data_IF_244549429733
#
_entry.id   IF_244549429733
#
_cell.length_a   1.000
_cell.length_b   1.000
_cell.length_c   1.000
_cell.angle_alpha   90.00
_cell.angle_beta   90.00
_cell.angle_gamma   90.00
#
_symmetry.space_group_name_H-M   'P 1'
#
loop_
_entity.id
_entity.type
_entity.pdbx_description
1 polymer ?
#
# COMPACT_ATOMS: atom_id res chain seq x y z
N UNK A 1 -2.45 -15.39 -5.24
CA UNK A 1 -3.65 -14.70 -5.69
C UNK A 1 -4.79 -15.21 -5.78
N UNK A 2 -6.58 -14.13 -5.85
CA UNK A 2 -7.53 -14.60 -5.87
C UNK A 2 -7.69 -15.30 -7.44
N UNK A 3 -7.35 -15.07 -8.58
CA UNK A 3 -7.63 -15.28 -10.06
C UNK A 3 -6.36 -15.09 -11.19
N UNK A 4 -5.23 -16.03 -10.94
CA UNK A 4 -4.23 -16.06 -11.63
C UNK A 4 -4.10 -16.20 -13.35
N UNK A 5 -5.35 -16.87 -14.11
CA UNK A 5 -5.68 -17.09 -14.59
C UNK A 5 -5.96 -15.57 -15.46
N UNK A 6 -6.96 -15.07 -14.96
CA UNK A 6 -6.94 -13.61 -14.82
C UNK A 6 -5.87 -12.59 -15.31
N UNK A 7 -5.25 -12.62 -14.14
CA UNK A 7 -4.03 -11.90 -14.11
C UNK A 7 -3.04 -12.37 -14.99
N UNK A 8 -3.00 -13.27 -15.67
CA UNK A 8 -1.62 -14.11 -16.57
C UNK A 8 -2.17 -13.26 -18.18
N UNK A 9 -3.75 -12.94 -18.45
CA UNK A 9 -4.35 -12.32 -19.45
C UNK A 9 -4.14 -11.16 -19.45
N UNK A 10 -4.27 -10.21 -18.25
CA UNK A 10 -3.57 -9.29 -18.26
C UNK A 10 -2.49 -8.84 -18.33
N UNK A 11 -1.61 -9.24 -17.65
CA UNK A 11 0.04 -8.90 -18.39
C UNK A 11 -0.09 -9.28 -19.58
N UNK A 12 0.01 -10.58 -20.07
CA UNK A 12 -0.02 -10.74 -21.72
C UNK A 12 -0.54 -10.00 -22.46
N UNK A 13 -1.53 -9.12 -22.02
CA UNK A 13 -2.14 -8.26 -23.15
C UNK A 13 -1.29 -6.81 -23.17
N UNK A 14 -1.55 -6.51 -24.43
CA UNK A 14 -0.76 -5.16 -25.18
C UNK A 14 -1.11 -3.63 -23.99
N UNK A 15 -1.64 -3.40 -23.13
CA UNK A 15 -1.58 -2.69 -22.57
C UNK A 15 -1.13 -2.29 -21.11
N UNK A 16 -0.31 -1.02 -21.30
CA UNK A 16 0.96 -0.75 -20.54
C UNK A 16 -0.05 -1.09 -19.27
N UNK A 17 1.36 -2.17 -18.05
CA UNK A 17 0.70 -2.79 -16.99
C UNK A 17 1.96 -1.94 -15.63
N UNK A 18 1.50 -1.39 -14.73
CA UNK A 18 3.00 -1.00 -13.91
C UNK A 18 2.46 -2.26 -12.47
N UNK A 19 3.13 -3.07 -12.31
CA UNK A 19 2.66 -3.50 -11.02
C UNK A 19 3.44 -2.94 -9.90
N UNK A 20 3.17 -3.31 -8.93
CA UNK A 20 3.10 -2.59 -7.45
C UNK A 20 2.80 -3.96 -6.65
N UNK A 21 3.41 -4.66 -6.54
CA UNK A 21 3.20 -5.63 -5.54
C UNK A 21 3.21 -5.80 -4.46
N UNK A 22 2.97 -6.65 -3.65
CA UNK A 22 2.74 -6.49 -2.19
C UNK A 22 4.34 -6.41 -1.20
N UNK A 23 5.51 -6.99 -2.04
CA UNK A 23 6.62 -6.91 -1.46
C UNK A 23 7.12 -5.05 -1.52
N UNK A 24 6.40 -4.64 -2.70
CA UNK A 24 6.84 -3.02 -2.75
C UNK A 24 5.38 -2.10 -1.76
N UNK A 25 4.51 -2.74 -1.65
CA UNK A 25 3.78 -2.08 -0.96
C UNK A 25 3.94 -2.49 0.59
N UNK A 26 4.52 -3.42 0.90
CA UNK A 26 4.85 -3.44 2.01
C UNK A 26 6.17 -2.55 2.94
N UNK A 27 6.78 -1.63 1.99
CA UNK A 27 7.36 -0.39 2.39
C UNK A 27 6.47 0.86 2.31
N UNK A 28 5.27 1.14 2.11
CA UNK A 28 4.39 2.41 2.80
C UNK A 28 3.83 1.95 3.51
N UNK A 29 4.33 1.88 4.90
CA UNK A 29 3.06 1.44 6.00
C UNK A 29 3.16 2.90 6.76
N UNK A 30 1.43 3.08 7.15
CA UNK A 30 1.48 3.84 7.87
C UNK A 30 1.54 3.63 9.57
N UNK A 31 2.04 4.21 10.09
CA UNK A 31 2.43 4.51 11.81
C UNK A 31 1.15 4.85 12.81
N UNK A 32 1.32 4.51 14.25
CA UNK A 32 0.21 5.18 14.86
C UNK A 32 0.31 6.76 15.22
N UNK A 33 1.52 7.02 15.00
CA UNK A 33 1.71 8.45 14.86
C UNK A 33 1.32 9.36 14.16
N UNK A 34 1.05 8.69 12.83
CA UNK A 34 0.91 9.21 11.63
C UNK A 34 -0.95 8.91 11.71
N UNK A 35 -1.58 8.47 12.32
CA UNK A 35 -3.15 8.23 12.32
C UNK A 35 -3.58 9.15 13.55
N UNK A 36 -2.34 9.47 14.35
CA UNK A 36 -2.70 10.58 15.85
C UNK A 36 -2.19 12.00 14.99
N UNK A 37 -1.86 12.45 14.39
CA UNK A 37 -1.81 13.48 13.24
C UNK A 37 -2.86 13.70 12.26
N UNK A 38 -3.20 12.75 11.91
CA UNK A 38 -4.63 12.96 11.13
C UNK A 38 -5.63 12.87 11.94
N UNK A 39 -5.95 12.72 13.09
CA UNK A 39 -6.94 12.80 14.55
C UNK A 39 -7.28 14.30 14.85
N UNK A 40 -5.84 14.59 15.07
CA UNK A 40 -5.60 15.95 15.51
C UNK A 40 -6.32 16.94 14.60
N UNK A 41 -6.94 16.84 13.21
CA UNK A 41 -7.06 17.83 12.36
C UNK A 41 -8.40 17.96 12.62
N UNK A 42 -9.60 16.92 13.16
CA UNK A 42 -10.33 17.59 13.83
C UNK A 42 -11.43 17.56 12.83
N UNK A 43 -11.55 17.00 11.55
CA UNK A 43 -13.00 16.98 10.29
C UNK A 43 -13.27 15.89 10.36
N UNK A 44 -14.46 15.97 9.85
CA UNK A 44 -15.72 14.43 9.72
C UNK A 44 -14.93 13.66 8.93
N UNK A 45 -13.94 13.67 7.86
CA UNK A 45 -12.93 13.02 6.90
C UNK A 45 -11.93 12.26 7.44
N UNK A 46 -11.07 13.33 8.98
CA UNK A 46 -10.25 12.70 9.68
C UNK A 46 -10.60 11.97 10.66
N UNK A 47 -11.55 11.93 11.52
CA UNK A 47 -12.39 11.26 12.08
C UNK A 47 -13.19 10.25 11.89
N UNK A 48 -13.53 9.93 10.60
CA UNK A 48 -14.07 8.30 9.55
C UNK A 48 -12.12 7.64 9.42
N UNK A 49 -11.67 8.64 8.90
CA UNK A 49 -10.32 7.94 8.41
C UNK A 49 -9.56 7.14 9.82
N UNK A 50 -9.51 8.21 10.62
CA UNK A 50 -9.13 7.32 11.98
C UNK A 50 -9.95 5.99 12.95
N UNK A 51 -11.47 6.67 12.30
CA UNK A 51 -12.11 5.14 13.07
C UNK A 51 -11.68 3.79 11.99
N UNK A 52 -11.41 4.06 10.86
CA UNK A 52 -11.44 2.99 9.94
C UNK A 52 -10.11 2.26 9.87
N UNK A 53 -8.99 3.19 9.93
CA UNK A 53 -7.76 2.80 9.93
C UNK A 53 -7.16 1.92 11.34
N UNK A 54 -8.03 2.58 12.41
CA UNK A 54 -7.26 2.16 13.84
C UNK A 54 -7.46 0.73 14.10
N UNK A 55 -8.77 0.09 13.55
CA UNK A 55 -8.66 -1.32 13.89
C UNK A 55 -7.74 -2.20 12.78
N UNK A 56 -7.21 -2.07 12.09
CA UNK A 56 -5.95 -2.36 11.47
C UNK A 56 -4.45 -2.82 12.01
N UNK A 57 -4.22 -1.17 12.74
CA UNK A 57 -3.05 -1.16 13.63
C UNK A 57 -2.61 -2.23 14.25
N UNK A 58 -2.02 -3.08 14.69
CA UNK A 58 -1.17 -4.02 15.45
C UNK A 58 -0.97 -3.82 16.26
N UNK A 59 -1.31 -2.92 17.76
CA UNK A 59 -0.56 -2.53 18.62
C UNK A 59 -1.79 -3.04 19.70
N UNK A 60 -1.23 -2.68 20.87
CA UNK A 60 -1.89 -2.83 22.52
C UNK A 60 -2.87 -1.49 22.13
N UNK A 61 -4.61 -2.36 22.86
CA UNK A 61 -5.39 -1.39 22.14
C UNK A 61 -5.00 0.14 23.38
N UNK A 62 -5.26 1.42 22.44
CA UNK A 62 -5.26 2.77 22.64
C UNK A 62 -5.71 3.33 22.24
N UNK A 63 -6.57 4.18 22.95
CA UNK A 63 -7.69 5.08 21.94
C UNK A 63 -6.75 6.37 21.87
N UNK A 64 -7.50 7.05 20.34
CA UNK A 64 -7.42 8.25 19.55
C UNK A 64 -7.61 9.35 19.75
N UNK A 65 -7.18 10.11 20.32
CA UNK A 65 -8.27 11.71 20.62
C UNK A 65 -7.70 12.56 19.49
N UNK A 66 -9.10 13.53 18.88
CA UNK A 66 -8.67 14.51 18.36
C UNK A 66 -8.50 15.39 19.00
N UNK A 67 -7.77 16.77 18.72
CA UNK A 67 -7.70 18.11 19.33
C UNK A 67 -8.72 18.66 19.96
N UNK A 68 -9.79 17.75 20.10
CA UNK A 68 -10.97 18.54 21.12
C UNK A 68 -11.27 17.64 22.27
N UNK A 69 -10.09 16.77 22.33
CA UNK A 69 -10.45 15.41 23.28
C UNK A 69 -11.28 14.28 22.98
N UNK A 70 -11.92 14.38 21.99
CA UNK A 70 -13.16 13.21 21.45
C UNK A 70 -12.34 12.21 21.54
N UNK A 71 -13.16 10.84 21.88
CA UNK A 71 -12.17 9.58 21.32
C UNK A 71 -12.84 9.23 19.87
N UNK A 72 -11.98 9.14 18.84
CA UNK A 72 -11.88 9.24 17.48
C UNK A 72 -11.61 7.55 16.66
N UNK A 73 -10.95 7.04 17.75
CA UNK A 73 -10.46 5.62 17.56
C UNK A 73 -9.63 4.83 18.29
N UNK A 74 -9.67 3.80 17.82
CA UNK A 74 -8.96 2.19 19.30
C UNK A 74 -7.97 1.67 18.57
N UNK A 75 -6.91 1.90 18.56
CA UNK A 75 -5.76 0.60 18.02
C UNK A 75 -5.89 -0.33 19.09
N UNK A 76 -6.22 -1.66 18.50
CA UNK A 76 -6.53 -3.25 19.04
C UNK A 76 -5.45 -3.95 19.13
N UNK A 77 -4.84 -4.86 20.08
CA UNK A 77 -3.80 -5.65 19.63
C UNK A 77 -4.58 -6.66 19.29
N UNK A 78 -4.17 -6.93 17.93
CA UNK A 78 -4.40 -8.33 16.95
C UNK A 78 -3.43 -9.00 16.34
N UNK A 79 -3.47 -10.09 16.16
CA UNK A 79 -2.01 -11.06 15.31
C UNK A 79 -1.88 -10.86 13.94
N UNK A 80 -2.15 -9.88 13.35
CA UNK A 80 -1.50 -10.39 12.09
C UNK A 80 -0.05 -10.84 11.66
N UNK A 81 0.10 -12.08 11.25
CA UNK A 81 1.38 -12.91 10.59
C UNK A 81 1.98 -11.45 9.78
N UNK A 82 3.40 -11.49 10.10
CA UNK A 82 4.35 -10.56 9.29
C UNK A 82 3.79 -9.01 9.25
N UNK A 83 3.40 -8.43 9.71
CA UNK A 83 3.36 -7.38 10.21
C UNK A 83 4.19 -6.69 11.33
N UNK A 84 4.74 -5.33 11.40
CA UNK A 84 5.53 -4.80 12.48
C UNK A 84 4.61 -4.54 13.47
N UNK A 85 4.45 -4.33 14.40
CA UNK A 85 3.62 -4.16 15.54
C UNK A 85 3.38 -2.38 15.58
N UNK A 86 2.21 -2.38 15.09
CA UNK A 86 2.05 -0.76 14.71
C UNK A 86 1.93 -0.13 13.49
N UNK A 87 2.20 -0.63 12.46
CA UNK A 87 2.16 -0.55 11.45
C UNK A 87 1.21 -1.10 10.68
N UNK A 88 1.14 -0.52 9.47
CA UNK A 88 -0.34 -0.68 8.56
C UNK A 88 0.10 -0.83 7.24
N UNK A 89 0.33 -1.65 6.08
CA UNK A 89 0.60 -1.73 4.75
C UNK A 89 -0.81 -0.86 3.91
N UNK A 90 -0.35 0.19 3.53
CA UNK A 90 -1.45 1.33 2.77
C UNK A 90 -1.96 0.26 0.83
N UNK A 91 -1.87 -0.70 0.49
CA UNK A 91 -1.83 -1.25 -0.54
C UNK A 91 -2.24 -0.43 -1.77
N UNK A 92 -3.60 0.69 -1.69
CA UNK A 92 -3.86 1.19 -2.31
C UNK A 92 -3.97 2.26 -2.99
N UNK A 93 -2.90 3.05 -1.25
CA UNK A 93 -2.47 4.09 -1.32
C UNK A 93 -0.89 4.15 -2.06
N UNK A 94 -0.17 3.09 -2.35
CA UNK A 94 0.96 2.51 -2.89
C UNK A 94 0.66 3.05 -4.27
N UNK A 95 -0.33 2.60 -4.74
CA UNK A 95 -1.14 2.69 -6.39
C UNK A 95 -1.03 4.35 -6.65
N UNK A 96 -2.37 4.77 -6.05
CA UNK A 96 -2.36 6.16 -5.92
C UNK A 96 -0.86 6.94 -5.56
N UNK A 97 -0.50 6.50 -5.19
CA UNK A 97 1.03 7.34 -4.88
C UNK A 97 2.32 7.29 -6.04
N UNK A 98 2.09 6.39 -6.91
CA UNK A 98 2.07 5.68 -8.28
C UNK A 98 2.20 6.54 -8.87
N UNK A 99 0.75 7.26 -9.16
CA UNK A 99 -0.01 8.01 -10.08
C UNK A 99 0.34 9.45 -9.80
N UNK A 100 0.32 10.07 -8.69
CA UNK A 100 0.43 11.47 -8.41
C UNK A 100 1.99 11.93 -8.29
N UNK A 101 3.22 10.46 -7.82
CA UNK A 101 4.25 11.34 -7.45
C UNK A 101 5.28 9.94 -8.41
N UNK A 102 5.62 9.51 -9.53
CA UNK A 102 6.36 8.12 -9.56
C UNK A 102 7.66 7.75 -9.45
N UNK A 103 8.28 9.48 -8.92
CA UNK A 103 9.47 9.55 -8.39
C UNK A 103 9.31 8.91 -7.13
N UNK A 104 8.94 8.50 -6.61
CA UNK A 104 8.75 7.52 -5.14
C UNK A 104 9.31 6.42 -5.49
N UNK A 105 9.08 5.58 -6.82
CA UNK A 105 9.27 4.64 -7.11
C UNK A 105 10.55 4.53 -7.95
N UNK A 106 11.30 2.70 -7.90
CA UNK A 106 11.90 2.16 -8.84
C UNK A 106 11.25 1.18 -9.45
N UNK A 107 11.59 1.67 -10.81
CA UNK A 107 10.51 0.32 -11.77
C UNK A 107 11.83 -0.34 -12.94
N UNK A 108 11.56 -1.52 -13.09
CA UNK A 108 12.16 -2.61 -13.89
C UNK A 108 11.54 -2.40 -15.21
N UNK A 109 11.55 -2.14 -16.60
CA UNK A 109 10.67 -2.69 -17.84
C UNK A 109 11.15 -4.24 -17.97
N UNK A 110 10.10 -4.80 -17.96
CA UNK A 110 11.19 -6.48 -18.07
C UNK A 110 9.60 -7.33 -18.58
N UNK A 111 9.89 -8.86 -18.36
CA UNK A 111 8.74 -9.60 -18.66
C UNK A 111 8.11 -10.25 -17.83
N UNK A 112 7.06 -10.13 -17.53
CA UNK A 112 6.68 -10.45 -16.48
C UNK A 112 5.39 -11.44 -16.48
N UNK A 113 5.03 -12.37 -16.03
CA UNK A 113 4.32 -13.50 -16.01
C UNK A 113 3.53 -14.27 -14.93
N UNK A 114 2.63 -14.85 -14.95
CA UNK A 114 1.56 -15.25 -13.77
C UNK A 114 1.94 -16.95 -13.60
N UNK A 115 2.45 -17.40 -12.27
CA UNK A 115 2.50 -19.07 -13.19
C UNK A 115 0.75 -19.66 -12.30
N UNK A 116 0.23 -20.38 -13.20
CA UNK A 116 -1.04 -20.88 -13.18
C UNK A 116 -1.69 -22.25 -12.56
N UNK A 117 -0.05 -23.12 -12.60
CA UNK A 117 -0.17 -24.00 -11.86
C UNK A 117 1.21 -24.54 -11.07
N UNK A 118 0.59 -25.65 -9.97
CA UNK A 118 1.79 -26.06 -9.45
C UNK A 118 2.04 -25.49 -8.05
N UNK A 119 2.97 -25.52 -7.48
CA UNK A 119 3.31 -24.75 -5.65
C UNK A 119 3.05 -23.29 -5.64
N UNK A 120 3.55 -22.70 -6.73
CA UNK A 120 3.89 -21.23 -6.89
C UNK A 120 2.48 -20.59 -7.60
N UNK A 121 1.51 -21.56 -7.48
CA UNK A 121 0.35 -21.17 -8.58
C UNK A 121 -0.56 -19.36 -8.38
N UNK A 122 -0.70 -18.99 -8.80
CA UNK A 122 -1.16 -17.06 -8.55
C UNK A 122 0.61 -16.66 -7.96
N UNK A 123 1.46 -16.80 -8.37
CA UNK A 123 2.83 -15.78 -8.05
C UNK A 123 3.11 -15.29 -9.55
N UNK A 124 3.40 -13.90 -9.23
CA UNK A 124 4.07 -13.18 -10.27
C UNK A 124 5.45 -13.36 -10.62
N UNK A 125 5.48 -13.71 -11.85
CA UNK A 125 7.25 -14.20 -11.92
C UNK A 125 7.52 -13.54 -12.51
N UNK A 126 9.16 -12.41 -12.40
CA UNK A 126 9.81 -11.57 -12.92
C UNK A 126 10.79 -12.00 -13.40
N UNK A 127 10.97 -11.86 -14.64
CA UNK A 127 12.43 -12.10 -15.61
C UNK A 127 13.36 -11.06 -15.55
N UNK A 128 14.15 -10.71 -14.46
CA UNK A 128 14.98 -9.38 -13.92
C UNK A 128 16.37 -9.89 -14.59
N UNK A 129 16.61 -10.65 -15.48
CA UNK A 129 17.74 -11.25 -16.35
C UNK A 129 17.71 -11.07 -17.76
N UNK A 130 16.31 -10.94 -18.04
CA UNK A 130 15.92 -11.16 -19.52
C UNK A 130 15.85 -12.45 -20.21
N UNK A 131 16.39 -13.88 -19.53
CA UNK A 131 16.97 -15.07 -19.64
C UNK A 131 15.57 -15.46 -20.58
N UNK A 132 14.15 -15.11 -20.72
CA UNK A 132 13.04 -15.70 -21.21
C UNK A 132 12.87 -15.58 -22.52
N UNK A 133 13.90 -14.74 -22.99
CA UNK A 133 13.91 -14.38 -24.31
C UNK A 133 12.51 -13.60 -24.92
N UNK A 134 11.83 -13.32 -24.17
CA UNK A 134 10.91 -12.22 -24.37
C UNK A 134 10.65 -10.89 -24.56
N UNK A 135 10.20 -10.34 -25.45
CA UNK A 135 10.02 -8.64 -25.58
C UNK A 135 9.61 -8.04 -23.63
N UNK A 136 10.31 -7.28 -23.01
CA UNK A 136 9.41 -6.93 -22.01
C UNK A 136 8.18 -6.17 -22.01
N UNK A 137 7.13 -6.67 -21.13
CA UNK A 137 5.96 -6.82 -21.62
C UNK A 137 5.26 -5.23 -20.91
N UNK A 138 6.07 -4.96 -19.58
CA UNK A 138 5.56 -4.45 -17.88
C UNK A 138 6.90 -3.84 -17.70
N UNK A 139 5.82 -3.41 -16.36
CA UNK A 139 6.83 -2.37 -15.80
C UNK A 139 6.90 -3.17 -14.27
N UNK A 140 7.69 -3.39 -13.42
CA UNK A 140 7.56 -3.83 -12.06
C UNK A 140 8.54 -3.09 -11.40
N UNK A 141 7.66 -2.78 -9.95
CA UNK A 141 7.57 -1.74 -9.05
C UNK A 141 9.08 -2.44 -8.24
N UNK A 142 9.96 -2.14 -7.64
CA UNK A 142 11.02 -2.79 -7.09
C UNK A 142 11.27 -2.40 -6.11
N UNK A 143 11.10 -0.52 -5.54
CA UNK A 143 11.27 -0.20 -4.66
C UNK A 143 10.42 1.11 -4.04
N UNK A 144 10.14 1.50 -3.17
CA UNK A 144 9.11 3.07 -2.68
C UNK A 144 10.00 3.19 -1.93
N UNK A 145 9.55 4.95 -1.85
CA UNK A 145 10.29 6.00 -0.73
C UNK A 145 8.54 6.16 -0.20
N UNK A 146 8.28 4.75 0.50
CA UNK A 146 7.09 4.97 1.44
C UNK A 146 6.97 5.85 2.72
N UNK A 147 8.37 6.47 3.01
CA UNK A 147 8.25 7.42 4.19
C UNK A 147 7.75 8.54 3.85
N UNK A 148 8.12 8.99 2.46
CA UNK A 148 7.79 10.26 1.60
C UNK A 148 6.15 10.05 1.20
N UNK A 149 6.11 9.26 0.97
CA UNK A 149 4.60 8.85 0.32
C UNK A 149 3.46 9.24 1.64
N UNK A 150 3.78 8.65 2.86
CA UNK A 150 3.24 8.37 3.98
C UNK A 150 3.04 10.01 4.39
N UNK A 151 4.14 10.64 4.20
CA UNK A 151 4.19 11.68 5.09
C UNK A 151 3.17 12.63 3.97
N UNK A 152 3.30 12.96 2.94
CA UNK A 152 2.41 13.64 1.97
C UNK A 152 0.85 13.15 2.01
N UNK A 153 0.81 12.07 2.06
CA UNK A 153 -0.58 11.89 2.73
C UNK A 153 -1.39 12.11 3.79
N UNK A 154 -0.09 12.01 4.93
CA UNK A 154 -1.27 12.59 6.01
C UNK A 154 -0.99 14.11 5.77
N UNK A 155 -0.10 14.66 5.08
CA UNK A 155 -0.57 16.11 4.70
C UNK A 155 -1.40 16.90 4.38
N UNK A 156 -1.86 15.73 3.03
CA UNK A 156 -2.88 16.14 2.36
C UNK A 156 -4.38 15.97 3.01
N UNK A 157 -4.27 14.45 3.93
CA UNK A 157 -5.32 14.48 4.52
C UNK A 157 -5.67 15.30 5.78
N UNK A 158 -4.99 15.92 6.41
CA UNK A 158 -4.99 17.25 7.58
C UNK A 158 -5.67 18.42 7.35
N UNK A 159 -5.01 18.71 5.22
CA UNK A 159 -4.81 19.97 4.58
C UNK A 159 -6.68 19.80 4.12
N UNK A 160 -7.00 19.13 3.38
CA UNK A 160 -7.66 18.78 2.08
C UNK A 160 -9.55 18.96 2.70
N UNK A 161 -9.63 18.80 3.83
CA UNK A 161 -10.88 19.24 4.62
C UNK A 161 -11.13 20.15 5.68
N UNK A 162 -10.51 20.86 5.43
CA UNK A 162 -10.51 21.84 6.62
C UNK A 162 -11.97 23.09 5.98
N UNK A 163 -13.17 22.72 7.07
CA UNK A 163 -13.88 24.17 6.53
C UNK A 163 -13.94 25.10 6.73
#
# INVERSE_FOLDING_TARGET
>A
MVDPEAAKVVYNSKIPVVQLGLDVCDMVTQRVEDLETIAEAGTRVTDFLTRLLSFRINKAAKPIYDKHGNKVGEIKAENQANRKKGEIGLNDLTTTGYLINPHWFRTLHTTIDVETQGLCDGETVIDYMGLWGREPNNYFAYEADGEALVKQWVKDMTAAFRD
#
